data_IF_864853604303
#
_entry.id   IF_864853604303
#
_cell.length_a   1.000
_cell.length_b   1.000
_cell.length_c   1.000
_cell.angle_alpha   90.00
_cell.angle_beta   90.00
_cell.angle_gamma   90.00
#
_symmetry.space_group_name_H-M   'P 1'
#
loop_
_entity.id
_entity.type
_entity.pdbx_description
1 polymer ?
#
# COMPACT_ATOMS: atom_id res chain seq x y z
N UNK A 1 6.35 -12.97 25.36
CA UNK A 1 7.45 -12.57 25.47
C UNK A 1 6.26 -11.23 26.03
N UNK A 2 4.86 -10.79 25.30
CA UNK A 2 4.29 -9.79 25.71
C UNK A 2 3.22 -10.52 27.27
N UNK A 3 3.10 -11.84 27.67
CA UNK A 3 2.81 -12.23 29.11
C UNK A 3 3.03 -11.30 30.25
N UNK A 4 3.75 -10.77 30.41
CA UNK A 4 4.50 -9.75 31.86
C UNK A 4 4.71 -8.51 30.88
N UNK A 5 3.56 -7.65 30.95
CA UNK A 5 3.84 -6.14 30.33
C UNK A 5 4.35 -5.52 31.40
N UNK A 6 5.62 -5.13 30.89
CA UNK A 6 6.60 -3.76 31.81
C UNK A 6 6.83 -2.85 30.44
N UNK A 7 6.93 -1.47 31.15
CA UNK A 7 7.07 -0.83 30.24
C UNK A 7 8.74 -0.86 29.78
N UNK A 8 9.33 -1.01 30.08
CA UNK A 8 10.94 -1.58 30.48
C UNK A 8 10.74 -2.62 29.18
N UNK A 9 9.81 -4.02 29.65
CA UNK A 9 10.10 -5.32 28.47
C UNK A 9 9.69 -4.65 26.98
N UNK A 10 8.96 -3.63 26.74
CA UNK A 10 8.45 -2.84 25.72
C UNK A 10 9.60 -2.28 25.11
N UNK A 11 10.53 -1.70 26.03
CA UNK A 11 11.52 -1.32 25.27
C UNK A 11 12.69 -1.69 24.49
N UNK A 12 12.94 -2.80 25.30
CA UNK A 12 13.56 -4.18 24.92
C UNK A 12 13.41 -4.51 23.51
N UNK A 13 12.10 -5.34 23.62
CA UNK A 13 11.42 -5.81 22.35
C UNK A 13 11.82 -4.74 21.19
N UNK A 14 11.25 -3.75 20.85
CA UNK A 14 10.92 -2.38 20.17
C UNK A 14 12.83 -2.11 19.61
N UNK A 15 13.68 -1.89 21.18
CA UNK A 15 14.52 -1.27 20.50
C UNK A 15 15.88 -2.80 19.66
N UNK A 16 15.13 -4.40 20.40
CA UNK A 16 15.87 -5.34 19.65
C UNK A 16 15.67 -5.67 18.39
N UNK A 17 14.24 -5.48 17.65
CA UNK A 17 13.68 -5.34 16.58
C UNK A 17 14.52 -4.28 15.94
N UNK A 18 14.72 -3.12 16.21
CA UNK A 18 14.85 -1.89 15.67
C UNK A 18 17.01 -2.41 15.44
N UNK A 19 17.31 -2.82 15.99
CA UNK A 19 18.96 -3.79 16.19
C UNK A 19 19.13 -4.24 15.11
N UNK A 20 18.20 -5.57 15.17
CA UNK A 20 17.85 -6.59 14.06
C UNK A 20 17.67 -5.93 13.00
N UNK A 21 16.51 -4.75 12.81
CA UNK A 21 16.57 -4.06 11.24
C UNK A 21 17.58 -3.42 10.56
N UNK A 22 18.94 -2.64 11.50
CA UNK A 22 19.51 -2.14 11.03
C UNK A 22 20.48 -3.47 10.39
N UNK A 23 21.05 -4.42 11.31
CA UNK A 23 21.63 -5.35 11.07
C UNK A 23 21.66 -5.77 9.66
N UNK A 24 20.18 -6.66 9.27
CA UNK A 24 19.73 -6.99 8.39
C UNK A 24 20.05 -5.98 6.83
N UNK A 25 19.41 -4.46 7.69
CA UNK A 25 20.03 -3.90 6.65
C UNK A 25 21.51 -2.96 6.08
N UNK A 26 22.43 -3.46 7.52
CA UNK A 26 23.62 -3.68 6.79
C UNK A 26 24.40 -4.63 6.27
N UNK A 27 23.67 -5.58 6.32
CA UNK A 27 24.10 -7.24 5.80
C UNK A 27 23.67 -7.18 4.19
N UNK A 28 22.38 -6.16 3.67
CA UNK A 28 21.71 -6.07 2.63
C UNK A 28 22.89 -4.98 1.81
N UNK A 29 23.20 -3.81 2.26
CA UNK A 29 24.21 -2.75 1.70
C UNK A 29 25.45 -3.82 1.37
N UNK A 30 25.92 -4.25 2.60
CA UNK A 30 27.18 -5.27 2.30
C UNK A 30 27.34 -5.91 0.84
N UNK A 31 26.30 -6.49 0.39
CA UNK A 31 26.71 -6.90 -1.02
C UNK A 31 26.24 -6.14 -2.48
N UNK A 32 25.58 -4.84 -1.75
CA UNK A 32 25.10 -4.23 -3.26
C UNK A 32 26.19 -3.97 -4.53
N UNK A 33 25.29 -4.10 -5.50
CA UNK A 33 26.03 -3.98 -6.70
C UNK A 33 27.51 -2.99 -6.78
N UNK A 34 28.41 -3.19 -6.93
CA UNK A 34 29.80 -2.44 -7.15
C UNK A 34 29.34 -1.20 -8.24
N UNK A 35 29.45 -0.05 -7.53
CA UNK A 35 29.08 1.45 -8.81
C UNK A 35 30.00 1.13 -10.06
N UNK A 36 29.09 0.55 -11.26
CA UNK A 36 30.17 0.68 -12.40
C UNK A 36 30.56 2.30 -12.64
N UNK A 37 32.04 2.40 -12.74
CA UNK A 37 32.51 3.43 -12.94
C UNK A 37 31.81 4.24 -14.56
N UNK A 38 31.04 4.75 -14.29
CA UNK A 38 30.02 5.49 -15.60
C UNK A 38 30.98 6.07 -16.74
N UNK A 39 31.07 5.45 -17.37
CA UNK A 39 32.07 5.22 -19.31
C UNK A 39 31.95 7.26 -19.58
N UNK A 40 33.02 7.29 -19.87
CA UNK A 40 33.29 8.69 -20.42
C UNK A 40 31.55 9.18 -21.25
N UNK A 41 31.80 8.59 -21.86
CA UNK A 41 30.96 8.51 -22.87
C UNK A 41 29.21 9.13 -22.11
N UNK A 42 28.94 7.88 -21.02
CA UNK A 42 27.73 7.94 -20.27
C UNK A 42 27.90 9.46 -19.82
N UNK A 43 29.14 9.74 -19.11
CA UNK A 43 28.81 11.16 -18.36
C UNK A 43 29.08 12.54 -19.42
N UNK A 44 28.92 12.50 -21.26
CA UNK A 44 29.05 13.58 -21.59
C UNK A 44 27.51 13.33 -22.14
N UNK A 45 26.60 12.11 -22.07
CA UNK A 45 24.94 12.56 -22.30
C UNK A 45 24.09 13.52 -21.56
N UNK A 46 23.82 14.70 -22.25
CA UNK A 46 23.38 15.85 -21.33
C UNK A 46 22.22 15.45 -20.61
N UNK A 47 22.23 15.14 -19.09
CA UNK A 47 21.20 14.92 -18.22
C UNK A 47 20.65 16.20 -18.61
N UNK A 48 18.67 15.84 -19.05
CA UNK A 48 17.58 16.65 -19.40
C UNK A 48 17.69 17.26 -17.42
N UNK A 49 17.11 18.37 -18.00
CA UNK A 49 16.69 19.14 -16.71
C UNK A 49 15.35 18.24 -15.75
N UNK A 50 15.21 18.35 -14.67
CA UNK A 50 14.18 17.32 -13.23
C UNK A 50 12.87 17.98 -14.38
N UNK A 51 12.44 19.24 -14.68
CA UNK A 51 11.53 19.77 -15.26
C UNK A 51 10.79 19.47 -16.55
N UNK A 52 12.12 19.57 -17.26
CA UNK A 52 11.53 18.98 -18.69
C UNK A 52 11.25 16.96 -18.51
N UNK A 53 11.91 16.42 -17.99
CA UNK A 53 12.06 14.83 -17.55
C UNK A 53 10.11 14.77 -17.01
N UNK A 54 10.06 15.57 -15.95
CA UNK A 54 8.41 15.67 -15.63
C UNK A 54 7.33 16.22 -16.34
N UNK A 55 7.57 17.56 -17.05
CA UNK A 55 6.91 17.54 -18.18
C UNK A 55 6.59 16.18 -19.49
N UNK A 56 7.49 15.70 -19.52
CA UNK A 56 7.78 14.93 -20.74
C UNK A 56 6.66 13.67 -20.22
N UNK A 57 6.98 13.23 -18.86
CA UNK A 57 6.64 12.26 -18.03
C UNK A 57 4.79 12.69 -17.66
N UNK A 58 4.26 13.87 -17.71
CA UNK A 58 3.25 14.07 -17.28
C UNK A 58 2.16 14.34 -19.05
N UNK A 59 2.95 14.80 -20.19
CA UNK A 59 2.57 15.06 -21.16
C UNK A 59 0.89 13.74 -21.66
N UNK A 60 1.57 12.49 -21.33
CA UNK A 60 0.73 11.59 -21.86
C UNK A 60 -0.36 11.49 -21.33
N UNK A 61 -0.67 12.15 -20.03
CA UNK A 61 -2.07 11.59 -19.31
C UNK A 61 -2.10 10.69 -18.35
N UNK A 62 -1.31 9.68 -18.47
CA UNK A 62 -1.09 8.33 -18.13
C UNK A 62 -0.35 8.09 -16.69
N UNK A 63 0.48 8.55 -16.74
CA UNK A 63 1.69 8.58 -15.29
C UNK A 63 0.75 9.51 -14.64
N UNK A 64 0.35 10.55 -14.32
CA UNK A 64 -1.01 11.77 -13.47
C UNK A 64 -1.70 10.70 -13.35
N UNK A 65 -2.53 10.05 -13.78
CA UNK A 65 -4.16 9.23 -13.72
C UNK A 65 -3.31 8.00 -12.60
N UNK A 66 -2.04 7.16 -13.17
CA UNK A 66 -1.74 6.54 -12.13
C UNK A 66 -0.88 6.83 -10.89
N UNK A 67 -0.03 7.99 -10.67
CA UNK A 67 -0.06 8.82 -9.55
C UNK A 67 -1.38 8.79 -8.73
N UNK A 68 -2.41 9.58 -9.36
CA UNK A 68 -3.74 9.90 -8.16
C UNK A 68 -4.02 8.68 -7.87
N UNK A 69 -4.14 7.80 -8.83
CA UNK A 69 -4.79 5.95 -8.45
C UNK A 69 -3.69 5.47 -7.01
N UNK A 70 -2.31 5.46 -7.58
CA UNK A 70 -1.21 5.22 -6.10
C UNK A 70 -1.80 6.05 -5.12
N UNK A 71 -1.98 7.10 -5.37
CA UNK A 71 -2.49 8.36 -3.70
C UNK A 71 -3.33 8.26 -3.28
N UNK A 72 -4.66 7.94 -4.25
CA UNK A 72 -6.12 7.75 -3.68
C UNK A 72 -5.77 6.63 -3.26
N UNK A 73 -5.61 5.16 -4.02
CA UNK A 73 -5.31 3.80 -3.16
C UNK A 73 -5.03 3.81 -2.35
N UNK A 74 -3.43 4.33 -1.69
CA UNK A 74 -2.85 4.39 -0.67
C UNK A 74 -3.15 4.85 0.60
N UNK A 75 -4.09 5.99 0.45
CA UNK A 75 -5.01 6.75 1.35
C UNK A 75 -6.00 5.61 2.02
N UNK A 76 -6.81 5.28 0.93
CA UNK A 76 -7.88 4.15 1.00
C UNK A 76 -7.62 3.12 1.88
N UNK A 77 -6.07 2.57 1.79
CA UNK A 77 -5.82 0.92 2.21
C UNK A 77 -4.54 1.72 3.95
N UNK A 78 -4.35 2.67 3.53
CA UNK A 78 -3.49 3.36 5.12
C UNK A 78 -4.37 4.17 5.95
N UNK A 79 -5.74 4.39 5.98
CA UNK A 79 -6.34 5.22 7.32
C UNK A 79 -6.91 4.22 8.31
N UNK A 80 -6.66 3.25 8.24
CA UNK A 80 -7.25 2.10 9.04
C UNK A 80 -6.02 1.67 10.20
N UNK A 81 -4.51 1.99 9.87
CA UNK A 81 -3.58 1.35 10.44
C UNK A 81 -3.02 2.20 12.25
N UNK A 82 -4.45 2.96 12.22
CA UNK A 82 -4.38 3.00 13.29
C UNK A 82 -5.29 3.43 14.44
N UNK A 83 -6.24 2.80 13.34
CA UNK A 83 -7.53 2.69 13.86
C UNK A 83 -7.85 0.52 13.88
N UNK A 84 -6.98 -0.19 13.62
CA UNK A 84 -7.48 -1.38 13.38
C UNK A 84 -7.27 -1.66 14.86
N UNK A 85 -6.16 -1.65 15.28
CA UNK A 85 -6.17 -2.13 16.79
C UNK A 85 -6.82 -1.59 18.33
N UNK A 86 -6.98 -0.18 17.92
CA UNK A 86 -8.12 0.12 18.56
C UNK A 86 -9.26 -0.10 18.71
N UNK A 87 -9.95 -0.46 17.45
CA UNK A 87 -11.23 -0.77 17.37
C UNK A 87 -11.33 -2.11 17.66
N UNK A 88 -10.40 -3.32 17.58
CA UNK A 88 -10.29 -4.22 18.34
C UNK A 88 -10.70 -4.58 19.84
N UNK A 89 -9.62 -3.57 20.23
CA UNK A 89 -10.02 -3.41 22.17
C UNK A 89 -11.31 -2.63 22.19
N UNK A 90 -11.29 -1.79 21.98
CA UNK A 90 -12.32 -0.68 22.51
C UNK A 90 -14.20 -1.43 21.88
N UNK A 91 -14.04 -1.81 21.06
CA UNK A 91 -15.50 -1.84 20.69
C UNK A 91 -15.49 -4.19 20.35
N UNK A 92 -14.65 -4.47 20.02
CA UNK A 92 -14.73 -5.93 20.29
C UNK A 92 -14.34 -6.33 21.43
N UNK A 93 -14.04 -5.99 22.22
CA UNK A 93 -13.23 -5.93 23.65
C UNK A 93 -12.24 -7.60 23.57
N UNK A 94 -11.48 -7.08 22.58
CA UNK A 94 -10.03 -8.00 22.87
C UNK A 94 -9.13 -7.24 23.40
N UNK A 95 -8.29 -8.54 24.16
CA UNK A 95 -7.25 -8.63 24.80
C UNK A 95 -5.90 -7.98 24.16
N UNK A 96 -4.85 -7.17 24.61
CA UNK A 96 -3.92 -6.54 23.95
C UNK A 96 -3.03 -7.66 23.27
N UNK A 97 -2.93 -8.75 23.54
CA UNK A 97 -2.02 -9.63 23.01
C UNK A 97 -3.18 -10.44 21.28
N UNK A 98 -4.17 -10.44 21.43
CA UNK A 98 -5.00 -10.43 20.26
C UNK A 98 -4.96 -9.47 19.30
N UNK A 99 -4.82 -8.24 20.13
CA UNK A 99 -4.67 -6.92 19.00
C UNK A 99 -3.32 -7.30 18.38
N UNK A 100 -2.09 -7.32 18.77
CA UNK A 100 -0.80 -7.63 18.46
C UNK A 100 -1.09 -9.10 17.24
N UNK A 101 -1.99 -9.69 17.64
CA UNK A 101 -2.46 -10.91 16.21
C UNK A 101 -2.86 -10.41 15.09
N UNK A 102 -3.08 -9.31 14.99
CA UNK A 102 -3.94 -8.35 14.20
C UNK A 102 -3.00 -7.94 13.04
N UNK A 103 -1.70 -7.62 13.44
CA UNK A 103 -0.46 -6.54 12.71
C UNK A 103 -0.08 -8.15 12.20
N UNK A 104 -0.12 -8.84 12.63
CA UNK A 104 0.90 -10.05 12.12
C UNK A 104 -0.10 -11.00 11.13
N UNK A 105 -1.60 -11.01 11.45
CA UNK A 105 -2.54 -11.32 9.96
C UNK A 105 -2.30 -9.94 9.13
N UNK A 106 -2.46 -9.03 9.17
CA UNK A 106 -2.38 -8.30 8.34
C UNK A 106 -1.01 -8.34 7.00
N UNK A 107 0.24 -8.39 7.89
CA UNK A 107 1.37 -8.77 7.17
C UNK A 107 1.31 -10.29 6.67
N UNK A 108 0.71 -10.99 6.97
CA UNK A 108 0.97 -11.78 6.47
C UNK A 108 -0.36 -11.97 5.29
N UNK A 109 -1.32 -11.62 5.06
CA UNK A 109 -2.38 -10.85 4.18
C UNK A 109 -1.78 -10.30 2.46
N UNK A 110 -0.44 -9.44 3.38
CA UNK A 110 0.46 -8.47 2.04
C UNK A 110 1.28 -9.41 1.85
N UNK A 111 1.84 -10.27 2.37
CA UNK A 111 2.55 -11.23 1.78
C UNK A 111 2.19 -12.12 0.83
N UNK A 112 1.44 -12.39 1.36
CA UNK A 112 0.47 -13.74 0.07
C UNK A 112 -0.14 -12.81 -1.04
N UNK A 113 -0.65 -11.67 -0.64
CA UNK A 113 -0.84 -10.51 -1.80
C UNK A 113 -0.01 -10.51 -2.38
N UNK A 114 1.49 -10.09 -2.05
CA UNK A 114 2.77 -10.06 -2.98
C UNK A 114 3.15 -11.13 -3.61
N UNK A 115 2.76 -12.32 -2.99
CA UNK A 115 3.42 -13.44 -3.57
C UNK A 115 2.43 -14.06 -4.47
N UNK A 116 1.26 -13.80 -4.84
CA UNK A 116 -0.08 -14.01 -6.12
C UNK A 116 0.10 -12.78 -6.57
N UNK A 117 0.43 -11.66 -6.41
CA UNK A 117 1.13 -10.72 -8.25
C UNK A 117 1.89 -10.85 -8.28
N UNK A 118 3.42 -11.55 -7.44
CA UNK A 118 4.49 -11.74 -8.78
C UNK A 118 4.32 -12.78 -9.47
N UNK A 119 3.47 -14.00 -8.83
CA UNK A 119 2.99 -15.10 -9.96
C UNK A 119 2.06 -14.51 -10.84
N UNK A 120 1.12 -14.12 -10.71
CA UNK A 120 0.90 -13.52 -12.22
C UNK A 120 0.56 -12.69 -13.05
N UNK A 121 1.86 -11.58 -12.47
CA UNK A 121 2.36 -10.53 -13.57
C UNK A 121 3.46 -11.05 -14.20
N UNK A 122 4.58 -12.20 -13.16
CA UNK A 122 5.23 -12.88 -14.38
C UNK A 122 4.74 -14.11 -15.03
N UNK A 123 3.62 -14.49 -14.91
CA UNK A 123 2.51 -15.14 -16.41
C UNK A 123 1.55 -13.98 -17.32
N UNK A 124 2.50 -12.67 -17.23
CA UNK A 124 1.92 -12.11 -18.29
C UNK A 124 0.71 -11.11 -17.92
N UNK A 125 0.02 -11.34 -16.79
CA UNK A 125 -1.43 -10.65 -16.31
C UNK A 125 -1.05 -8.94 -16.28
N UNK A 126 -2.45 -8.54 -16.88
CA UNK A 126 -2.04 -6.79 -16.63
C UNK A 126 -1.86 -6.74 -15.63
N UNK A 127 -1.16 -5.90 -15.06
CA UNK A 127 -0.86 -5.08 -13.56
C UNK A 127 -2.15 -4.25 -12.69
N UNK A 128 -2.66 -3.59 -14.09
CA UNK A 128 -4.15 -2.59 -13.77
C UNK A 128 -4.89 -3.44 -13.40
N UNK A 129 -5.07 -4.49 -14.37
CA UNK A 129 -6.32 -5.31 -13.87
C UNK A 129 -6.15 -5.94 -12.14
N UNK A 130 -4.79 -6.42 -11.91
CA UNK A 130 -4.42 -7.02 -11.17
C UNK A 130 -4.36 -5.88 -9.76
N UNK A 131 -4.28 -4.70 -10.24
CA UNK A 131 -4.27 -3.71 -9.07
C UNK A 131 -5.97 -3.69 -8.77
N UNK A 132 -6.83 -3.74 -9.82
CA UNK A 132 -8.26 -3.52 -9.49
C UNK A 132 -9.01 -4.67 -8.60
N UNK A 133 -8.04 -6.48 -8.78
CA UNK A 133 -8.89 -7.25 -7.77
C UNK A 133 -7.90 -6.90 -6.44
N UNK A 134 -6.96 -6.51 -6.22
CA UNK A 134 -6.44 -5.66 -4.78
C UNK A 134 -7.59 -4.97 -4.16
N UNK A 135 -7.92 -4.02 -5.53
CA UNK A 135 -9.05 -2.89 -4.18
C UNK A 135 -10.43 -4.12 -4.37
N UNK A 136 -10.78 -4.31 -5.28
CA UNK A 136 -11.71 -5.12 -4.52
C UNK A 136 -11.98 -6.49 -3.86
N UNK A 137 -10.57 -6.79 -3.56
CA UNK A 137 -10.45 -7.32 -1.86
C UNK A 137 -10.40 -6.62 -0.77
N UNK A 138 -10.08 -5.05 -0.86
CA UNK A 138 -10.32 -4.23 -0.03
C UNK A 138 -11.44 -3.92 0.37
N UNK A 139 -12.60 -3.89 -0.19
CA UNK A 139 -13.85 -3.31 -0.63
C UNK A 139 -13.94 -4.60 0.54
N UNK A 140 -14.11 -5.99 0.22
CA UNK A 140 -14.87 -6.97 1.35
C UNK A 140 -14.27 -6.83 2.29
N UNK A 141 -13.04 -6.70 2.49
CA UNK A 141 -12.32 -6.66 3.98
C UNK A 141 -12.56 -5.70 4.45
N UNK A 142 -12.95 -4.46 4.47
CA UNK A 142 -13.65 -3.12 5.01
C UNK A 142 -14.84 -3.68 5.54
N UNK A 143 -15.83 -4.21 4.41
CA UNK A 143 -17.30 -4.32 4.70
C UNK A 143 -17.07 -5.69 5.99
N UNK A 144 -16.41 -6.48 5.80
CA UNK A 144 -16.32 -7.78 7.14
C UNK A 144 -15.67 -6.85 8.37
N UNK A 145 -14.85 -6.12 8.55
CA UNK A 145 -14.49 -4.94 9.47
C UNK A 145 -15.45 -4.15 9.95
N UNK A 146 -16.44 -3.87 9.25
CA UNK A 146 -17.30 -2.83 9.62
C UNK A 146 -18.89 -3.95 10.17
N UNK A 147 -18.83 -4.96 9.12
CA UNK A 147 -20.42 -6.12 10.37
C UNK A 147 -19.17 -6.82 11.36
N UNK A 148 -18.10 -6.75 11.73
CA UNK A 148 -17.99 -7.28 12.62
C UNK A 148 -18.31 -7.39 14.11
N UNK A 149 -19.07 -6.11 14.33
CA UNK A 149 -19.07 -5.56 15.62
C UNK A 149 -21.04 -5.97 15.91
N UNK A 150 -21.25 -5.06 15.03
CA UNK A 150 -22.63 -5.76 14.87
C UNK A 150 -23.09 -7.39 15.17
N UNK A 151 -22.41 -8.39 14.68
CA UNK A 151 -22.69 -9.58 14.45
C UNK A 151 -22.04 -10.27 15.72
N UNK A 152 -20.96 -9.76 16.50
CA UNK A 152 -20.36 -9.68 17.36
C UNK A 152 -19.60 -10.94 17.05
N UNK A 153 -18.61 -11.15 16.12
CA UNK A 153 -18.07 -12.05 15.12
C UNK A 153 -16.67 -11.77 15.19
N UNK A 154 -15.97 -12.05 16.16
CA UNK A 154 -14.47 -11.49 16.04
C UNK A 154 -13.64 -12.34 14.74
N UNK A 155 -14.15 -13.47 14.52
CA UNK A 155 -13.85 -13.73 13.10
C UNK A 155 -13.85 -13.29 11.59
N UNK A 156 -14.78 -12.38 11.84
CA UNK A 156 -15.00 -11.39 10.64
C UNK A 156 -14.12 -10.46 10.71
N UNK A 157 -13.35 -9.72 12.12
CA UNK A 157 -12.83 -9.22 12.06
C UNK A 157 -11.27 -9.61 11.33
N UNK A 158 -10.66 -10.53 12.14
CA UNK A 158 -9.58 -11.24 11.62
C UNK A 158 -9.55 -11.40 10.19
N UNK A 159 -10.36 -11.82 9.59
CA UNK A 159 -10.75 -12.30 8.37
C UNK A 159 -10.49 -11.05 7.08
N UNK A 160 -10.98 -9.88 7.76
CA UNK A 160 -11.12 -8.79 7.53
C UNK A 160 -9.56 -8.47 7.52
N UNK A 161 -8.84 -8.42 8.67
CA UNK A 161 -7.23 -7.69 8.67
C UNK A 161 -6.29 -8.48 7.98
N UNK A 162 -6.24 -9.94 7.35
CA UNK A 162 -5.79 -10.64 6.54
C UNK A 162 -5.93 -9.55 5.06
N UNK A 163 -7.48 -9.93 4.61
CA UNK A 163 -8.06 -9.13 3.27
C UNK A 163 -7.52 -7.61 2.86
N UNK A 164 -7.82 -7.06 4.39
CA UNK A 164 -6.94 -5.81 3.93
C UNK A 164 -5.46 -5.94 3.92
N UNK A 165 -4.38 -6.95 3.98
CA UNK A 165 -3.23 -6.74 3.75
C UNK A 165 -2.96 -7.33 2.63
N UNK A 166 -3.74 -8.52 2.03
CA UNK A 166 -3.65 -8.94 0.83
C UNK A 166 -4.05 -7.69 -0.44
N UNK A 167 -5.22 -7.51 -0.19
CA UNK A 167 -5.71 -6.23 -0.76
C UNK A 167 -4.69 -4.88 -1.37
N UNK A 168 -4.15 -4.38 -0.35
CA UNK A 168 -2.92 -3.76 -0.01
C UNK A 168 -1.83 -4.16 -1.04
N UNK A 169 -1.26 -5.63 -0.67
CA UNK A 169 -0.04 -6.01 -0.88
C UNK A 169 0.06 -5.71 -2.38
N UNK A 170 -1.56 -6.50 -2.87
CA UNK A 170 -1.74 -6.45 -4.35
C UNK A 170 -1.61 -5.34 -5.03
N UNK A 171 -2.44 -4.36 -4.31
CA UNK A 171 -2.53 -3.19 -5.35
C UNK A 171 -1.38 -2.49 -5.37
N UNK A 172 -0.12 -2.75 -4.32
CA UNK A 172 0.84 -1.86 -4.40
C UNK A 172 2.00 -2.05 -5.22
N UNK A 173 2.12 -3.87 -5.05
CA UNK A 173 2.99 -4.41 -6.48
C UNK A 173 2.21 -4.31 -7.59
N UNK A 174 1.20 -4.16 -7.81
CA UNK A 174 0.68 -3.99 -9.33
C UNK A 174 0.99 -2.71 -9.50
N UNK A 175 0.43 -2.02 -8.88
CA UNK A 175 1.04 -0.44 -9.28
C UNK A 175 2.40 -0.07 -9.38
N UNK A 176 2.75 -0.60 -8.64
CA UNK A 176 4.33 -0.49 -9.17
C UNK A 176 5.18 -0.91 -10.59
N UNK A 177 4.31 -2.27 -10.62
CA UNK A 177 5.11 -2.81 -11.54
C UNK A 177 4.21 -1.86 -13.03
N UNK A 178 3.51 -1.53 -12.54
CA UNK A 178 2.70 -0.57 -13.87
C UNK A 178 3.70 0.73 -14.65
N UNK A 179 4.47 1.22 -12.95
CA UNK A 179 4.93 2.29 -12.82
C UNK A 179 6.46 2.09 -13.90
N UNK A 180 7.11 0.56 -13.78
CA UNK A 180 8.10 0.27 -14.30
C UNK A 180 7.69 -0.20 -15.48
N UNK A 181 6.85 -0.88 -15.88
CA UNK A 181 6.31 -1.06 -17.25
C UNK A 181 5.55 -0.10 -18.08
N UNK A 182 5.39 1.36 -17.97
CA UNK A 182 4.89 2.47 -18.48
C UNK A 182 6.40 2.71 -19.37
N UNK A 183 5.77 2.80 -20.59
CA UNK A 183 6.58 3.78 -21.87
C UNK A 183 7.29 4.83 -21.71
N UNK A 184 8.59 4.94 -21.11
CA UNK A 184 8.95 6.53 -20.75
C UNK A 184 9.28 6.93 -22.44
N UNK A 185 8.34 7.60 -23.02
CA UNK A 185 8.86 8.12 -24.52
C UNK A 185 9.55 9.30 -23.83
N UNK A 186 10.79 9.73 -24.43
CA UNK A 186 11.53 11.20 -24.33
C UNK A 186 11.96 10.96 -23.17
N UNK A 187 12.63 11.93 -22.85
CA UNK A 187 13.94 12.65 -21.71
C UNK A 187 13.62 11.70 -20.25
N UNK A 188 12.71 11.11 -19.96
CA UNK A 188 12.12 10.38 -18.54
C UNK A 188 12.74 9.02 -18.76
N UNK A 189 13.50 8.87 -17.62
CA UNK A 189 13.73 7.55 -17.64
C UNK A 189 13.03 6.69 -16.41
N UNK A 190 13.01 5.73 -16.21
CA UNK A 190 12.47 4.59 -15.37
C UNK A 190 12.36 5.01 -13.53
N UNK A 191 13.40 5.51 -13.30
CA UNK A 191 13.97 6.12 -12.29
C UNK A 191 12.86 7.43 -12.11
N UNK A 192 12.61 7.91 -12.67
CA UNK A 192 11.63 8.98 -12.31
C UNK A 192 10.03 8.21 -12.27
N UNK A 193 9.89 7.38 -12.90
CA UNK A 193 8.45 6.86 -12.37
C UNK A 193 8.64 6.32 -11.39
N UNK A 194 9.37 5.52 -11.09
CA UNK A 194 9.30 4.84 -9.41
C UNK A 194 9.37 5.73 -8.71
N UNK A 195 10.76 6.98 -8.95
CA UNK A 195 10.67 8.02 -7.63
C UNK A 195 9.33 8.56 -7.92
N UNK A 196 8.57 8.77 -8.73
CA UNK A 196 7.44 9.65 -8.84
C UNK A 196 6.43 9.04 -7.81
N UNK A 197 6.20 7.38 -8.49
CA UNK A 197 5.51 6.35 -7.87
C UNK A 197 5.61 6.27 -5.93
N UNK A 198 6.92 5.91 -5.39
CA UNK A 198 7.02 6.22 -4.32
C UNK A 198 7.13 7.35 -3.84
N UNK A 199 7.07 8.52 -3.93
CA UNK A 199 6.68 9.88 -3.28
C UNK A 199 5.33 9.67 -3.33
N UNK A 200 4.30 9.58 -4.27
CA UNK A 200 3.02 9.53 -4.07
C UNK A 200 2.52 8.79 -3.11
N UNK A 201 3.10 7.68 -3.02
CA UNK A 201 2.45 6.46 -2.16
C UNK A 201 2.92 6.76 -0.56
N UNK A 202 4.20 7.24 -0.14
CA UNK A 202 4.89 7.81 1.20
C UNK A 202 4.13 8.83 1.74
N UNK A 203 3.52 10.03 0.64
CA UNK A 203 3.00 11.43 1.00
C UNK A 203 1.82 10.68 1.16
N UNK A 204 1.00 9.87 0.32
CA UNK A 204 -0.51 9.34 0.86
C UNK A 204 -0.58 8.65 1.68
N UNK A 205 0.66 7.65 2.70
CA UNK A 205 0.37 7.14 3.57
C UNK A 205 0.36 7.77 4.58
N UNK A 206 1.37 9.15 4.94
CA UNK A 206 1.42 10.09 5.73
C UNK A 206 0.31 10.75 6.24
N UNK A 207 -0.45 11.02 4.75
CA UNK A 207 -1.67 12.22 5.02
C UNK A 207 -2.30 10.97 6.03
N UNK A 208 -2.40 9.94 4.98
CA UNK A 208 -3.94 8.85 5.52
C UNK A 208 -3.83 8.73 7.31
N UNK A 209 -2.60 8.44 7.55
CA UNK A 209 -2.56 8.22 9.36
C UNK A 209 -2.80 9.20 9.87
N UNK A 210 -2.83 10.30 9.85
CA UNK A 210 -2.77 11.53 10.06
C UNK A 210 -4.45 11.77 10.29
N UNK A 211 -4.65 11.62 8.75
CA UNK A 211 -6.87 11.55 8.35
C UNK A 211 -7.54 10.92 9.29
N UNK A 212 -6.98 9.41 9.45
CA UNK A 212 -7.62 8.65 9.81
C UNK A 212 -7.97 8.77 11.18
N UNK A 213 -6.84 8.90 12.14
CA UNK A 213 -6.83 9.09 13.56
C UNK A 213 -7.86 10.66 14.22
N UNK A 214 -7.72 11.44 13.34
CA UNK A 214 -8.07 12.75 13.17
C UNK A 214 -9.73 13.00 13.21
N UNK A 215 -9.86 12.36 11.96
CA UNK A 215 -11.13 12.50 11.45
C UNK A 215 -11.86 11.40 12.27
N UNK A 216 -11.74 9.93 12.72
CA UNK A 216 -12.30 9.49 13.55
C UNK A 216 -12.18 10.15 15.25
N UNK A 217 -11.69 10.74 15.49
CA UNK A 217 -11.52 11.67 17.13
C UNK A 217 -12.69 12.74 16.60
N UNK A 218 -12.50 13.42 15.63
CA UNK A 218 -13.40 14.72 14.99
C UNK A 218 -15.15 13.71 15.11
N UNK A 219 -15.20 13.09 14.48
CA UNK A 219 -16.34 12.04 14.28
C UNK A 219 -17.19 12.09 16.06
N UNK A 220 -16.06 11.71 16.67
CA UNK A 220 -16.94 11.08 17.81
C UNK A 220 -16.94 12.16 18.95
N UNK A 221 -16.11 13.28 18.66
CA UNK A 221 -16.18 14.66 19.49
C UNK A 221 -17.45 14.70 19.19
N UNK A 222 -17.87 15.04 17.88
CA UNK A 222 -19.65 15.76 16.96
C UNK A 222 -20.55 14.51 17.71
N UNK A 223 -20.40 13.09 17.51
CA UNK A 223 -21.45 12.25 18.15
C UNK A 223 -22.06 12.63 19.59
N UNK A 224 -20.83 12.06 20.35
CA UNK A 224 -20.63 12.78 21.74
C UNK A 224 -21.33 13.86 22.50
N UNK A 225 -21.61 15.28 21.58
CA UNK A 225 -21.98 16.71 21.60
C UNK A 225 -23.55 16.44 21.59
N UNK A 226 -24.43 15.20 21.28
CA UNK A 226 -25.81 15.15 20.93
C UNK A 226 -25.97 15.87 19.79
N UNK A 227 -25.66 16.48 19.00
CA UNK A 227 -25.96 17.13 17.84
C UNK A 227 -26.98 16.02 16.95
N UNK A 228 -26.31 14.91 16.80
CA UNK A 228 -26.76 13.81 16.01
C UNK A 228 -28.06 13.14 16.57
N UNK A 229 -28.37 13.28 17.82
CA UNK A 229 -29.23 12.26 18.67
C UNK A 229 -28.51 10.74 18.99
N UNK A 230 -29.31 10.31 20.04
CA UNK A 230 -28.87 9.25 20.88
C UNK A 230 -28.86 8.03 20.11
N UNK A 231 -29.37 7.90 18.61
CA UNK A 231 -28.78 6.47 17.83
C UNK A 231 -27.35 6.90 17.47
N UNK A 232 -26.88 8.10 17.08
CA UNK A 232 -25.43 8.46 16.93
C UNK A 232 -24.06 8.55 18.01
N UNK A 233 -24.88 7.79 19.23
CA UNK A 233 -23.68 8.45 20.25
C UNK A 233 -22.71 6.97 20.20
N UNK A 234 -22.87 5.69 19.56
CA UNK A 234 -22.04 5.07 19.85
C UNK A 234 -20.93 4.75 19.65
N UNK A 235 -20.06 4.11 20.26
CA UNK A 235 -18.51 4.25 20.66
C UNK A 235 -17.56 4.16 19.08
N UNK A 236 -18.70 3.20 18.78
CA UNK A 236 -17.98 2.73 17.38
C UNK A 236 -18.09 3.72 16.11
N UNK A 237 -18.86 4.90 15.73
CA UNK A 237 -19.06 5.55 14.94
C UNK A 237 -18.24 6.29 14.23
N UNK A 238 -17.13 6.65 15.29
CA UNK A 238 -16.07 7.13 14.30
C UNK A 238 -15.05 6.47 13.47
N UNK A 239 -14.87 5.07 14.14
CA UNK A 239 -14.79 4.29 13.32
C UNK A 239 -15.01 3.99 12.44
N UNK A 240 -16.51 3.59 12.12
CA UNK A 240 -17.87 3.72 11.01
C UNK A 240 -17.77 4.05 9.90
N UNK A 241 -17.31 5.54 10.68
CA UNK A 241 -17.25 6.69 9.25
C UNK A 241 -15.65 6.42 8.61
N UNK A 242 -15.01 6.26 9.17
CA UNK A 242 -13.37 6.29 8.23
C UNK A 242 -13.29 4.79 7.20
N UNK A 243 -13.87 3.77 8.25
CA UNK A 243 -13.88 2.62 7.20
C UNK A 243 -14.81 2.32 6.15
N UNK A 244 -16.07 3.25 6.41
CA UNK A 244 -17.15 3.53 4.95
C UNK A 244 -16.66 4.34 4.08
N UNK A 245 -15.27 5.55 4.56
CA UNK A 245 -14.77 6.51 3.79
C UNK A 245 -13.60 6.48 2.99
N UNK A 246 -13.24 5.09 3.84
CA UNK A 246 -12.26 3.99 2.80
C UNK A 246 -12.56 3.05 1.53
N UNK A 247 -13.89 2.57 2.11
CA UNK A 247 -14.37 1.90 1.18
C UNK A 247 -15.14 2.83 -0.17
N UNK A 248 -15.51 4.13 0.04
CA UNK A 248 -16.06 5.48 -0.86
C UNK A 248 -13.97 5.21 -1.63
N UNK A 249 -12.93 5.82 -0.46
CA UNK A 249 -12.11 6.06 -1.47
C UNK A 249 -11.47 5.14 -2.65
N UNK A 250 -11.89 3.57 -2.18
CA UNK A 250 -11.87 2.41 -3.34
C UNK A 250 -12.36 2.40 -4.31
N UNK A 251 -13.49 2.91 -4.36
CA UNK A 251 -14.69 2.64 -5.50
C UNK A 251 -14.33 3.94 -6.18
N UNK A 252 -13.81 5.03 -5.43
CA UNK A 252 -13.02 6.17 -6.28
C UNK A 252 -11.61 5.52 -6.84
N UNK A 253 -10.99 5.14 -6.72
CA UNK A 253 -9.58 4.52 -7.01
C UNK A 253 -10.07 3.43 -8.50
N UNK A 254 -10.90 2.22 -8.12
CA UNK A 254 -11.63 1.79 -9.41
C UNK A 254 -12.11 2.66 -10.41
N UNK A 255 -12.76 3.98 -10.22
CA UNK A 255 -13.07 4.96 -11.39
C UNK A 255 -11.63 5.43 -11.93
N UNK A 256 -10.83 5.57 -11.19
CA UNK A 256 -9.61 6.01 -11.64
C UNK A 256 -8.82 5.42 -12.13
N UNK A 257 -8.90 4.00 -12.08
CA UNK A 257 -8.13 2.84 -12.47
C UNK A 257 -8.84 2.39 -14.13
N UNK A 258 -10.17 2.33 -13.50
CA UNK A 258 -10.69 1.61 -15.02
C UNK A 258 -10.43 2.21 -16.76
N UNK A 259 -10.41 3.34 -16.54
CA UNK A 259 -9.66 4.20 -18.28
C UNK A 259 -8.42 3.59 -18.75
N UNK A 260 -7.18 2.86 -16.82
CA UNK A 260 -5.89 2.68 -17.32
C UNK A 260 -5.67 1.08 -17.74
N UNK A 261 -6.71 0.57 -17.36
CA UNK A 261 -7.17 -0.81 -17.96
C UNK A 261 -7.45 -1.20 -19.15
N UNK A 262 -8.46 0.04 -19.37
CA UNK A 262 -9.16 -0.38 -20.70
C UNK A 262 -7.77 0.19 -22.35
N UNK A 263 -6.92 1.20 -21.57
CA UNK A 263 -6.06 1.62 -22.61
C UNK A 263 -4.89 0.47 -22.51
N UNK A 264 -4.50 -0.22 -21.64
CA UNK A 264 -4.18 -1.48 -21.56
C UNK A 264 -4.34 -2.57 -22.64
N UNK A 265 -4.17 -2.21 -23.77
CA UNK A 265 -4.93 -3.53 -24.86
C UNK A 265 -4.00 -4.66 -24.37
N UNK A 266 -4.34 -6.13 -24.82
CA UNK A 266 -3.91 -7.30 -24.58
C UNK A 266 -2.43 -7.09 -24.83
N UNK A 267 -1.50 -7.34 -23.76
CA UNK A 267 -0.15 -7.37 -24.33
C UNK A 267 0.17 -8.36 -25.22
N UNK A 268 0.21 -7.87 -26.35
CA UNK A 268 0.69 -7.86 -27.54
C UNK A 268 2.18 -8.27 -27.35
N UNK A 269 2.13 -9.95 -27.22
CA UNK A 269 3.48 -10.15 -26.48
C UNK A 269 4.73 -9.33 -26.59
N UNK A 270 5.18 -8.59 -25.49
CA UNK A 270 6.80 -8.04 -25.28
C UNK A 270 7.32 -8.71 -25.49
N UNK A 271 8.52 -8.97 -26.89
CA UNK A 271 9.27 -9.69 -26.44
C UNK A 271 9.48 -10.86 -26.14
N UNK A 272 9.72 -12.10 -25.85
CA UNK A 272 9.71 -13.01 -25.05
C UNK A 272 11.03 -12.43 -24.20
N UNK A 273 10.88 -12.06 -22.76
CA UNK A 273 12.22 -11.89 -22.25
C UNK A 273 13.32 -12.69 -22.39
N UNK A 274 14.13 -12.38 -23.43
CA UNK A 274 15.28 -13.55 -23.49
C UNK A 274 15.64 -13.84 -22.76
N UNK A 275 15.83 -15.17 -22.44
CA UNK A 275 16.35 -15.98 -21.18
C UNK A 275 17.58 -15.03 -20.73
N UNK A 276 17.94 -14.38 -19.65
CA UNK A 276 19.11 -14.20 -18.94
C UNK A 276 20.44 -15.16 -18.94
N UNK A 277 20.64 -15.37 -20.17
CA UNK A 277 21.55 -16.50 -19.67
C UNK A 277 22.86 -16.23 -19.25
N UNK A 278 23.66 -17.20 -18.35
CA UNK A 278 24.80 -16.84 -17.79
C UNK A 278 25.60 -16.42 -18.18
N UNK A 279 25.86 -16.43 -19.57
CA UNK A 279 26.70 -16.12 -21.10
C UNK A 279 26.90 -14.57 -21.06
N UNK A 280 25.75 -13.28 -20.35
CA UNK A 280 25.52 -12.67 -20.42
C UNK A 280 26.32 -11.87 -19.25
N UNK A 281 26.67 -12.27 -18.47
CA UNK A 281 27.66 -11.83 -17.41
C UNK A 281 29.38 -11.67 -18.05
N UNK A 282 29.74 -10.58 -18.71
CA UNK A 282 31.24 -10.12 -18.69
C UNK A 282 31.98 -11.07 -17.48
N UNK A 283 32.61 -12.09 -17.97
CA UNK A 283 33.50 -12.61 -17.19
C UNK A 283 34.94 -11.70 -16.58
#
# INVERSE_FOLDING_TARGET
LLRNYSDLTLIRVVQGAAVVGVVLNLIALWKQESLKPSTRQEREVHRPLFRDAWSDFMAGGKAGRLLVCVFVGTMAFNMQDVLLEPYGGEILGLSVSATTWLTALWATGALAGFAWAGRRLAAGSNPYRLAGTGILAGIWAFSLVIFSAPMQANILFYCGAILIGFGSGLFAISTLTAAMTMPTQGKAGRGLALGAWGAAQATAAGISIALGGGLCDWIRAIAQSGRWGEAMNAPSIGYSFVYHLEIGLLFVTLAILGPLVRQSGPITQLEKPQPIGLVDFPT
#
